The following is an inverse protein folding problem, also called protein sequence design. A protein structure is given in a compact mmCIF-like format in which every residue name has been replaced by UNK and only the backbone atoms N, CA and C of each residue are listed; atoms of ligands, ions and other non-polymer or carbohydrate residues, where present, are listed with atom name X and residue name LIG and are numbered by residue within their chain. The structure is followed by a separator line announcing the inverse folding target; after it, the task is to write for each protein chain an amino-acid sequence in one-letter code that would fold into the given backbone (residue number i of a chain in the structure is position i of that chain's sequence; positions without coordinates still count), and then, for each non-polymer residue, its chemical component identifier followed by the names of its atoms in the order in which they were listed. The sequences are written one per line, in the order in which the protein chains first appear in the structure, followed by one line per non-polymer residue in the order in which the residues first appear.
data_IF_203222241414
#
_entry.id   IF_203222241414
#
_cell.length_a   1.000
_cell.length_b   1.000
_cell.length_c   1.000
_cell.angle_alpha   90.00
_cell.angle_beta   90.00
_cell.angle_gamma   90.00
#
_symmetry.space_group_name_H-M   'P 1'
#
loop_
_entity.id
_entity.type
_entity.pdbx_description
1 polymer ?
#
# COMPACT_ATOMS: atom_id res chain seq x y z
N UNK A 1 9.57 -9.05 16.20
CA UNK A 1 8.55 -9.88 15.78
C UNK A 1 8.55 -10.30 14.34
N UNK A 2 8.36 -12.13 14.53
CA UNK A 2 8.16 -12.51 13.17
C UNK A 2 7.29 -12.42 12.63
N UNK A 3 7.28 -12.21 11.04
CA UNK A 3 6.09 -12.20 9.68
C UNK A 3 6.41 -13.59 9.61
N UNK A 4 5.51 -14.84 8.98
CA UNK A 4 4.24 -13.48 8.65
C UNK A 4 3.05 -13.79 9.95
N UNK A 5 2.15 -12.66 9.47
CA UNK A 5 0.99 -13.02 10.44
C UNK A 5 -0.53 -13.34 9.75
N UNK A 6 -1.78 -13.64 10.50
CA UNK A 6 -2.81 -13.36 9.93
C UNK A 6 -3.38 -11.58 9.88
N UNK A 7 -4.70 -11.69 9.01
CA UNK A 7 -5.21 -10.70 8.92
C UNK A 7 -5.87 -10.07 10.44
N UNK A 8 -6.37 -11.08 10.94
CA UNK A 8 -6.66 -10.87 12.92
C UNK A 8 -5.80 -11.08 13.27
N UNK A 9 -4.36 -10.87 13.66
CA UNK A 9 -3.27 -10.71 14.25
C UNK A 9 -2.98 -9.43 13.79
N UNK A 10 -2.58 -9.20 12.67
CA UNK A 10 -2.27 -7.35 12.40
C UNK A 10 -3.18 -6.43 12.72
N UNK A 11 -4.51 -6.63 12.33
CA UNK A 11 -5.18 -5.81 12.85
C UNK A 11 -5.76 -5.71 14.06
N UNK A 12 -5.36 -6.84 15.13
CA UNK A 12 -5.80 -6.63 16.60
C UNK A 12 -4.59 -5.58 17.11
N UNK A 13 -3.03 -5.87 16.64
CA UNK A 13 -1.66 -5.05 16.91
C UNK A 13 -2.17 -3.48 16.28
N UNK A 14 -2.70 -3.63 15.21
CA UNK A 14 -2.77 -2.17 14.87
C UNK A 14 -4.17 -1.51 15.75
N UNK A 15 -5.19 -2.10 16.36
CA UNK A 15 -6.15 -0.95 17.01
C UNK A 15 -5.56 -1.25 18.23
N UNK A 16 -4.55 -1.95 19.25
CA UNK A 16 -3.81 -2.02 19.86
C UNK A 16 -3.18 -0.66 20.58
N UNK A 17 -2.55 -0.28 19.24
CA UNK A 17 -1.21 0.75 19.07
C UNK A 17 -2.11 1.83 18.66
N UNK A 18 -3.24 2.09 17.75
CA UNK A 18 -3.81 3.04 16.54
C UNK A 18 -4.98 3.28 16.65
N UNK A 19 -6.15 2.47 17.42
CA UNK A 19 -7.34 2.15 17.68
C UNK A 19 -7.78 2.15 15.42
N UNK A 20 -9.04 2.98 15.29
CA UNK A 20 -9.46 2.84 14.80
C UNK A 20 -8.64 2.79 13.13
N UNK A 21 -9.32 2.08 12.13
CA UNK A 21 -9.03 2.43 10.74
C UNK A 21 -8.90 3.99 10.36
N UNK A 22 -7.92 4.17 9.12
CA UNK A 22 -7.93 5.45 8.96
C UNK A 22 -8.78 5.87 7.91
N UNK A 23 -9.82 6.69 7.73
CA UNK A 23 -10.85 6.83 6.82
C UNK A 23 -10.08 7.11 5.50
N UNK A 24 -9.81 6.65 4.41
CA UNK A 24 -9.06 7.06 2.93
C UNK A 24 -9.60 8.62 2.83
N UNK A 25 -9.32 9.05 1.57
CA UNK A 25 -9.22 10.82 1.98
C UNK A 25 -11.13 10.19 0.44
N UNK A 26 -11.25 8.98 -0.15
CA UNK A 26 -12.29 8.76 -1.03
C UNK A 26 -13.34 7.81 -0.29
N UNK A 27 -13.30 7.69 0.79
CA UNK A 27 -14.15 7.36 1.71
C UNK A 27 -14.47 5.67 2.67
N UNK A 28 -15.10 5.49 3.61
CA UNK A 28 -14.50 4.41 4.19
C UNK A 28 -14.87 3.33 3.10
N UNK A 29 -15.54 3.08 2.09
CA UNK A 29 -15.71 2.27 1.44
C UNK A 29 -14.73 2.10 0.15
N UNK A 30 -14.21 3.01 0.02
CA UNK A 30 -12.73 3.21 -1.14
C UNK A 30 -12.18 1.71 -1.35
N UNK A 31 -11.78 1.34 -0.08
CA UNK A 31 -10.71 0.11 -0.13
C UNK A 31 -11.40 -1.33 0.43
N UNK A 32 -10.77 -2.44 -0.28
CA UNK A 32 -10.95 -3.70 0.35
C UNK A 32 -10.64 -3.77 1.74
N UNK A 33 -11.42 -4.85 2.67
CA UNK A 33 -10.94 -4.81 3.76
C UNK A 33 -9.66 -4.68 4.14
N UNK A 34 -9.03 -5.86 3.61
CA UNK A 34 -7.41 -6.66 3.92
C UNK A 34 -6.55 -5.09 3.41
N UNK A 35 -7.02 -4.57 2.35
CA UNK A 35 -6.00 -3.55 2.08
C UNK A 35 -6.28 -2.14 3.04
N UNK A 36 -7.60 -2.11 3.31
CA UNK A 36 -7.85 -0.45 4.19
C UNK A 36 -7.00 -1.09 5.32
N UNK A 37 -6.79 -2.12 5.63
CA UNK A 37 -5.84 -2.27 7.14
C UNK A 37 -4.18 -1.62 6.57
N UNK A 38 -3.63 -2.65 5.50
CA UNK A 38 -2.22 -1.97 4.95
C UNK A 38 -2.48 -0.09 4.74
N UNK A 39 -3.76 -0.18 4.24
CA UNK A 39 -3.35 1.74 3.59
C UNK A 39 -3.31 2.40 5.39
N UNK A 40 -4.01 1.96 5.97
CA UNK A 40 -3.95 2.61 7.85
C UNK A 40 -2.93 2.34 8.24
N UNK A 41 -2.11 0.93 8.26
CA UNK A 41 -0.76 1.06 8.25
C UNK A 41 0.58 1.83 8.05
N UNK A 42 -0.06 2.29 6.85
CA UNK A 42 1.05 3.26 5.79
C UNK A 42 0.98 4.68 6.35
N UNK A 43 -0.21 4.98 6.65
CA UNK A 43 -1.23 6.46 7.14
C UNK A 43 -0.44 6.48 8.44
N UNK A 44 -0.33 5.40 9.38
CA UNK A 44 0.18 5.78 10.63
C UNK A 44 1.79 6.21 10.91
N UNK A 45 2.21 5.84 9.58
CA UNK A 45 4.05 5.68 9.71
C UNK A 45 4.20 7.35 8.86
N UNK A 46 3.09 7.79 8.84
CA UNK A 46 3.38 9.38 7.90
C UNK A 46 3.47 9.65 6.60
N UNK A 47 2.86 8.77 5.86
CA UNK A 47 2.50 8.65 4.51
C UNK A 47 1.00 9.79 4.72
N UNK A 48 1.07 10.01 3.07
CA UNK A 48 -0.35 10.90 3.06
C UNK A 48 -0.76 9.78 1.68
N UNK A 49 -2.09 10.14 2.07
CA UNK A 49 -2.93 9.37 0.76
C UNK A 49 -2.62 9.89 -0.66
N UNK A 50 -2.62 9.53 -1.68
CA UNK A 50 -2.57 9.88 -2.90
C UNK A 50 -3.70 9.54 -3.71
N UNK A 51 -4.37 8.21 -3.79
CA UNK A 51 -4.83 8.27 -4.54
C UNK A 51 -5.94 6.77 -3.59
N UNK A 52 -6.65 6.39 -3.61
CA UNK A 52 -7.22 4.77 -3.59
C UNK A 52 -8.02 4.53 -4.67
N UNK A 53 -9.32 5.08 -4.76
CA UNK A 53 -10.49 4.60 -6.12
C UNK A 53 -10.28 5.68 -7.18
N UNK A 54 -10.30 5.44 -8.45
CA UNK A 54 -10.45 6.32 -9.23
C UNK A 54 -11.81 5.54 -10.45
N UNK A 55 -12.86 6.16 -10.82
CA UNK A 55 -13.89 6.09 -11.63
C UNK A 55 -13.68 5.85 -12.74
N UNK A 56 -12.59 4.61 -13.56
CA UNK A 56 -12.16 4.27 -14.54
C UNK A 56 -11.42 2.53 -14.31
N UNK A 57 -11.64 1.89 -15.43
CA UNK A 57 -10.83 0.41 -15.11
C UNK A 57 -9.50 0.68 -15.01
N UNK A 58 -8.84 -0.38 -14.19
CA UNK A 58 -7.09 -0.29 -13.84
C UNK A 58 -7.60 -0.73 -12.63
N UNK A 59 -6.04 -0.73 -12.01
CA UNK A 59 -6.02 -1.50 -10.58
C UNK A 59 -6.50 -1.14 -9.51
N UNK A 60 -6.35 0.61 -9.64
CA UNK A 60 -7.58 1.42 -8.77
C UNK A 60 -9.02 1.57 -8.99
N UNK A 61 -9.54 0.75 -10.00
CA UNK A 61 -10.41 0.36 -10.51
C UNK A 61 -11.89 1.31 -10.33
N UNK A 62 -12.87 0.68 -10.97
CA UNK A 62 -14.33 1.54 -11.08
C UNK A 62 -14.87 1.10 -9.99
N UNK A 63 -14.99 2.18 -8.91
CA UNK A 63 -16.40 2.22 -8.21
C UNK A 63 -16.37 1.49 -6.73
N UNK A 64 -16.13 1.55 -5.56
CA UNK A 64 -16.04 0.90 -4.18
C UNK A 64 -16.37 -0.13 -4.04
N UNK A 65 -15.47 -1.70 -3.09
CA UNK A 65 -14.16 -0.97 -3.05
C UNK A 65 -12.80 -1.01 -4.03
N UNK A 66 -12.14 -0.20 -3.87
CA UNK A 66 -10.96 -0.63 -4.89
C UNK A 66 -9.95 -1.42 -4.73
N UNK A 67 -9.15 -2.13 -5.64
CA UNK A 67 -7.71 -2.93 -4.75
C UNK A 67 -6.18 -2.17 -4.82
N UNK A 68 -6.06 -1.19 -5.16
CA UNK A 68 -4.98 -0.41 -4.98
C UNK A 68 -5.03 0.78 -4.05
N UNK A 69 -3.97 1.31 -3.58
CA UNK A 69 -3.81 2.37 -3.28
C UNK A 69 -2.31 3.02 -3.30
N UNK A 70 -2.25 4.37 -3.17
CA UNK A 70 -0.87 5.27 -3.35
C UNK A 70 -0.32 5.92 -1.99
N UNK A 71 0.46 5.90 -1.75
CA UNK A 71 0.59 6.22 -0.40
C UNK A 71 2.19 7.23 -0.77
N UNK A 72 2.15 8.33 -0.41
CA UNK A 72 3.73 9.56 -0.65
C UNK A 72 3.65 10.19 0.99
N UNK A 73 4.27 11.32 0.58
CA UNK A 73 4.66 12.77 1.49
C UNK A 73 3.33 13.03 0.60
N UNK A 74 3.23 14.52 2.28
CA UNK A 74 2.17 15.40 2.03
C UNK A 74 2.46 16.89 1.06
N UNK A 75 3.73 16.64 0.71
CA UNK A 75 4.18 17.99 -0.51
C UNK A 75 3.81 17.24 -1.65
N UNK A 76 3.99 15.87 -1.83
CA UNK A 76 4.10 15.33 -3.64
C UNK A 76 5.41 15.11 -3.83
N UNK A 77 6.28 15.55 -3.19
CA UNK A 77 8.04 15.48 -3.70
C UNK A 77 8.16 14.18 -4.33
N UNK A 78 9.75 14.02 -4.45
CA UNK A 78 10.53 12.55 -4.55
C UNK A 78 10.71 11.91 -3.28
N UNK A 79 10.47 10.39 -3.31
CA UNK A 79 11.02 10.20 -1.50
C UNK A 79 12.60 10.35 -2.09
N UNK A 80 13.39 11.21 -0.64
CA UNK A 80 14.96 11.13 -0.86
C UNK A 80 15.29 10.90 0.05
N UNK A 81 16.22 10.60 0.54
CA UNK A 81 16.48 10.36 2.06
C UNK A 81 16.30 9.42 2.96
N UNK A 82 15.43 10.13 3.60
CA UNK A 82 14.79 9.29 5.22
C UNK A 82 13.21 9.00 4.47
N UNK A 83 13.06 9.63 3.76
CA UNK A 83 11.85 9.20 2.97
C UNK A 83 11.47 8.11 2.15
N UNK A 84 12.49 8.01 1.63
CA UNK A 84 12.48 6.69 0.66
C UNK A 84 13.11 5.40 1.56
N UNK A 85 13.87 6.08 2.70
CA UNK A 85 14.37 4.87 3.68
C UNK A 85 12.60 4.39 4.28
N UNK A 86 12.01 5.06 4.67
CA UNK A 86 10.82 4.94 5.88
C UNK A 86 10.00 3.92 4.19
N UNK A 87 9.63 4.77 3.36
CA UNK A 87 8.98 4.08 2.26
C UNK A 87 9.61 2.22 1.87
N UNK A 88 10.86 2.24 1.91
CA UNK A 88 11.00 1.00 1.64
C UNK A 88 11.07 0.36 2.64
N UNK A 89 11.20 0.49 4.32
CA UNK A 89 10.68 -0.04 5.23
C UNK A 89 9.30 -0.44 5.38
N UNK A 90 8.53 0.44 4.59
CA UNK A 90 6.88 0.09 4.86
C UNK A 90 6.47 -1.23 3.31
N UNK A 91 7.10 -0.95 2.40
CA UNK A 91 7.16 -1.52 1.30
C UNK A 91 8.06 -3.05 1.46
N UNK A 92 8.81 -3.21 2.34
CA UNK A 92 9.25 -4.47 2.62
C UNK A 92 8.28 -4.89 3.73
N UNK A 93 7.73 -4.19 5.02
CA UNK A 93 6.80 -5.29 5.69
C UNK A 93 5.28 -5.17 5.04
N UNK A 94 4.73 -4.84 3.53
CA UNK A 94 4.03 -5.23 2.92
C UNK A 94 4.23 -6.18 2.06
N UNK A 95 5.66 -6.41 1.62
CA UNK A 95 6.03 -7.81 0.96
C UNK A 95 5.72 -8.95 2.09
N UNK A 96 6.36 -8.90 3.15
CA UNK A 96 6.36 -10.09 4.28
C UNK A 96 4.81 -10.00 5.00
N UNK A 97 3.92 -9.18 4.96
CA UNK A 97 2.44 -9.42 5.38
C UNK A 97 1.84 -10.06 3.83
N UNK A 98 2.16 -10.14 2.69
CA UNK A 98 1.37 -10.01 1.65
C UNK A 98 0.19 -11.04 1.68
N UNK A 99 -0.07 -12.13 1.97
CA UNK A 99 -0.97 -12.87 2.24
C UNK A 99 -1.94 -12.60 3.09
N UNK A 100 -1.71 -11.83 4.72
CA UNK A 100 -2.52 -11.71 5.59
C UNK A 100 -3.18 -10.36 5.00
N UNK A 101 -2.67 -9.26 4.21
CA UNK A 101 -2.87 -8.22 3.31
C UNK A 101 -3.65 -8.42 1.96
N UNK A 102 -3.46 -9.58 1.91
CA UNK A 102 -4.40 -9.94 0.20
C UNK A 102 -3.41 -8.94 -0.88
N UNK A 103 -2.10 -8.53 -1.11
CA UNK A 103 -1.32 -7.71 -1.62
C UNK A 103 -1.02 -8.67 -2.79
N UNK A 104 -1.38 -7.99 -4.16
CA UNK A 104 -0.97 -8.90 -5.04
C UNK A 104 0.66 -8.46 -5.60
N UNK A 105 0.76 -6.95 -5.41
CA UNK A 105 2.28 -6.64 -6.04
C UNK A 105 2.12 -4.92 -5.24
N UNK A 106 3.59 -4.48 -5.16
CA UNK A 106 4.26 -3.50 -4.66
C UNK A 106 5.02 -2.70 -5.61
N UNK A 107 4.73 -1.35 -5.96
CA UNK A 107 5.72 -0.43 -6.62
C UNK A 107 6.17 0.37 -5.66
N UNK A 108 8.06 0.43 -5.76
CA UNK A 108 8.29 1.89 -5.30
C UNK A 108 9.54 1.89 -6.09
N UNK A 109 9.29 3.37 -6.37
CA UNK A 109 10.66 4.26 -7.09
C UNK A 109 10.53 3.44 -8.94
N UNK A 110 11.18 3.27 -8.87
CA UNK A 110 11.14 1.72 -10.75
C UNK A 110 11.40 0.17 -10.42
N UNK A 111 11.32 -0.43 -9.04
CA UNK A 111 11.09 -1.45 -8.94
C UNK A 111 9.50 -2.35 -8.35
N UNK A 112 9.16 -3.38 -8.94
CA UNK A 112 8.44 -4.32 -8.40
C UNK A 112 8.61 -5.24 -7.66
N UNK A 113 7.75 -6.01 -6.87
CA UNK A 113 7.75 -6.84 -6.02
C UNK A 113 6.09 -7.81 -6.69
N UNK A 114 6.19 -8.91 -7.12
CA UNK A 114 4.57 -9.31 -6.53
C UNK A 114 4.77 -10.50 -6.51
N UNK A 115 3.26 -11.54 -5.87
CA UNK A 115 3.49 -12.84 -5.92
C UNK A 115 4.01 -13.27 -7.37
N UNK A 116 3.47 -13.10 -8.16
CA UNK A 116 3.97 -13.83 -9.43
C UNK A 116 5.43 -14.34 -9.62
N UNK A 117 6.72 -12.94 -9.12
CA UNK A 117 7.42 -12.76 -9.22
C UNK A 117 8.15 -12.44 -7.82
N UNK A 118 8.49 -13.16 -6.64
CA UNK A 118 8.35 -12.62 -5.35
C UNK A 118 9.80 -12.28 -4.90
N UNK A 119 9.98 -11.14 -6.00
CA UNK A 119 11.43 -10.65 -5.66
C UNK A 119 11.74 -8.51 -5.98
N UNK A 120 11.99 -8.33 -5.49
CA UNK A 120 11.97 -6.99 -5.93
C UNK A 120 13.23 -6.94 -7.68
N UNK A 121 12.18 -6.42 -8.58
CA UNK A 121 13.28 -6.29 -10.16
C UNK A 121 12.66 -4.79 -10.67
N UNK A 122 13.34 -5.07 -11.89
CA UNK A 122 13.18 -3.55 -12.62
C UNK A 122 11.77 -3.40 -12.54
N UNK A 123 10.82 -2.31 -12.37
CA UNK A 123 9.88 -1.95 -13.90
C UNK A 123 9.89 -1.81 -15.03
N UNK A 124 9.74 -2.44 -16.05
CA UNK A 124 9.93 -2.54 -17.37
C UNK A 124 9.13 -1.09 -18.17
N UNK A 125 7.96 -1.15 -17.51
CA UNK A 125 7.53 0.68 -18.09
C UNK A 125 8.34 1.58 -17.94
N UNK A 126 8.16 2.81 -18.99
CA UNK A 126 9.21 4.43 -18.60
C UNK A 126 7.86 4.78 -17.60
N UNK A 127 7.14 4.19 -16.69
CA UNK A 127 6.51 5.24 -15.62
C UNK A 127 7.32 5.14 -14.72
N UNK A 128 7.82 6.96 -14.72
CA UNK A 128 8.27 7.66 -13.31
C UNK A 128 7.88 8.14 -12.27
N UNK A 129 6.11 8.01 -12.23
CA UNK A 129 5.09 8.57 -11.04
C UNK A 129 5.65 8.20 -9.96
N UNK A 130 5.96 6.52 -9.61
CA UNK A 130 6.36 5.79 -8.83
C UNK A 130 7.62 6.44 -8.24
N UNK A 131 8.40 7.34 -8.50
CA UNK A 131 9.37 8.01 -7.62
C UNK A 131 8.99 8.87 -7.02
N UNK A 132 7.87 9.00 -6.86
CA UNK A 132 7.44 10.25 -5.58
C UNK A 132 5.67 9.52 -4.81
N UNK A 133 5.65 8.42 -5.11
CA UNK A 133 4.23 7.33 -4.26
C UNK A 133 5.08 5.52 -4.37
N UNK A 134 4.42 5.37 -3.45
CA UNK A 134 4.08 3.64 -3.11
C UNK A 134 2.79 3.64 -3.82
N UNK A 135 3.05 2.39 -4.77
CA UNK A 135 1.71 1.51 -4.98
C UNK A 135 1.96 0.55 -4.75
N UNK A 136 0.31 -0.01 -3.95
CA UNK A 136 0.02 -1.36 -3.61
C UNK A 136 -1.00 -1.75 -4.23
N UNK A 137 -1.15 -2.93 -5.06
CA UNK A 137 -2.55 -3.52 -5.06
C UNK A 137 -2.35 -4.86 -4.81
N UNK A 138 -3.84 -5.13 -4.47
CA UNK A 138 -4.34 -6.02 -4.10
C UNK A 138 -4.61 -7.18 -4.81
N UNK A 139 -5.24 -8.39 -4.27
CA UNK A 139 -5.60 -9.29 -4.80
C UNK A 139 -7.46 -9.05 -4.87
N UNK A 140 -8.09 -9.56 -6.28
CA UNK A 140 -9.48 -8.95 -6.49
C UNK A 140 -10.27 -10.48 -5.65
N UNK A 141 -9.98 -11.32 -4.64
CA UNK A 141 -10.68 -11.82 -4.49
C UNK A 141 -11.40 -11.71 -2.55
#
# INVERSE_FOLDING_TARGET
MAAPHTYSELLARYRARHGKLVEPRQGWDSLSKTLWLAYSMGRKRGFTDLGTYVDKPGDHGIGPPCYAFDLGRKDRFLFKGWDYLKARRLAKLYVAEHDALHINYVILGRKIWSRERPYWHPLTTGDTSHDFHLHVSGTHT
#
